data_IF_756141720652
#
_entry.id   IF_756141720652
#
_cell.length_a   1.000
_cell.length_b   1.000
_cell.length_c   1.000
_cell.angle_alpha   90.00
_cell.angle_beta   90.00
_cell.angle_gamma   90.00
#
_symmetry.space_group_name_H-M   'P 1'
#
loop_
_entity.id
_entity.type
_entity.pdbx_description
1 polymer ?
#
# COMPACT_ATOMS: atom_id res chain seq x y z
N UNK A 1 -1.67 1.16 21.29
CA UNK A 1 -3.07 1.61 22.17
C UNK A 1 -3.86 1.72 20.73
N UNK A 2 -4.75 1.82 20.65
CA UNK A 2 -6.00 2.16 19.62
C UNK A 2 -6.17 3.29 19.62
N UNK A 3 -5.68 4.30 18.62
CA UNK A 3 -6.00 5.88 18.88
C UNK A 3 -6.94 5.81 17.49
N UNK A 4 -8.74 6.21 17.80
CA UNK A 4 -9.54 6.22 16.90
C UNK A 4 -9.16 7.53 15.93
N UNK A 5 -8.27 8.79 16.36
CA UNK A 5 -8.10 9.40 15.23
C UNK A 5 -7.42 8.90 14.13
N UNK A 6 -6.69 8.22 13.86
CA UNK A 6 -5.73 7.77 13.12
C UNK A 6 -6.26 6.77 11.97
N UNK A 7 -7.57 6.85 12.09
CA UNK A 7 -8.41 6.02 10.84
C UNK A 7 -9.00 7.45 10.34
N UNK A 8 -9.49 8.57 10.98
CA UNK A 8 -9.72 9.82 9.79
C UNK A 8 -8.19 10.49 8.78
N UNK A 9 -6.95 10.15 9.50
CA UNK A 9 -5.94 10.64 9.28
C UNK A 9 -5.48 9.73 8.19
N UNK A 10 -5.41 8.53 8.07
CA UNK A 10 -5.08 7.46 7.34
C UNK A 10 -6.18 7.83 6.14
N UNK A 11 -7.12 7.69 5.87
CA UNK A 11 -8.38 8.40 4.87
C UNK A 11 -7.91 9.21 4.69
N UNK A 12 -7.80 10.92 5.07
CA UNK A 12 -7.10 12.07 4.54
C UNK A 12 -6.03 11.60 3.75
N UNK A 13 -5.13 11.01 4.30
CA UNK A 13 -3.55 10.95 3.31
C UNK A 13 -3.94 10.33 2.32
N UNK A 14 -4.94 9.01 1.98
CA UNK A 14 -4.91 7.98 1.21
C UNK A 14 -5.65 8.94 -0.21
N UNK A 15 -7.21 10.00 0.44
CA UNK A 15 -7.68 10.84 -0.69
C UNK A 15 -6.52 11.89 -1.20
N UNK A 16 -5.69 12.63 -0.29
CA UNK A 16 -4.65 13.36 -0.97
C UNK A 16 -3.96 12.38 -1.58
N UNK A 17 -3.71 11.57 -1.53
CA UNK A 17 -2.83 10.57 -2.55
C UNK A 17 -3.73 10.26 -4.22
N UNK A 18 -4.94 9.64 -4.21
CA UNK A 18 -6.15 9.83 -5.27
C UNK A 18 -6.12 10.47 -5.66
N UNK A 19 -6.11 11.66 -4.98
CA UNK A 19 -6.53 13.16 -5.47
C UNK A 19 -5.54 13.19 -7.23
N UNK A 20 -4.28 13.17 -6.91
CA UNK A 20 -3.33 13.59 -7.35
C UNK A 20 -2.87 12.31 -8.67
N UNK A 21 -3.91 10.96 -8.74
CA UNK A 21 -3.75 9.76 -9.67
C UNK A 21 -5.75 9.71 -9.82
N UNK A 22 -5.91 10.90 -10.60
CA UNK A 22 -7.69 10.64 -10.52
C UNK A 22 -8.06 9.56 -11.89
N UNK A 23 -7.06 8.88 -12.17
CA UNK A 23 -7.09 7.96 -13.51
C UNK A 23 -7.30 6.41 -12.86
N UNK A 24 -6.62 5.90 -11.27
CA UNK A 24 -6.78 5.06 -10.77
C UNK A 24 -8.40 4.91 -9.76
N UNK A 25 -8.28 3.74 -10.21
CA UNK A 25 -9.67 3.17 -9.36
C UNK A 25 -8.85 2.94 -7.32
N UNK A 26 -9.59 2.92 -6.24
CA UNK A 26 -9.24 2.59 -5.10
C UNK A 26 -8.51 1.56 -4.72
N UNK A 27 -9.10 0.48 -5.56
CA UNK A 27 -8.32 -1.07 -4.96
C UNK A 27 -7.04 -1.12 -6.12
N UNK A 28 -6.85 0.19 -6.94
CA UNK A 28 -5.18 -0.05 -7.73
C UNK A 28 -4.94 0.65 -6.96
N UNK A 29 -5.02 1.85 -5.96
CA UNK A 29 -4.33 3.11 -5.45
C UNK A 29 -4.01 2.38 -4.44
N UNK A 30 -4.56 1.46 -3.47
CA UNK A 30 -3.97 0.71 -2.58
C UNK A 30 -3.45 -0.53 -2.92
N UNK A 31 -3.42 -1.53 -4.10
CA UNK A 31 -2.29 -2.14 -4.81
C UNK A 31 -0.91 -1.69 -4.51
N UNK A 32 -1.30 -0.30 -5.53
CA UNK A 32 0.22 -0.10 -5.71
C UNK A 32 0.89 1.13 -4.68
N UNK A 33 0.50 1.52 -3.56
CA UNK A 33 0.81 1.52 -2.31
C UNK A 33 1.42 0.41 -1.53
N UNK A 34 0.53 -0.83 -1.35
CA UNK A 34 1.53 -1.94 -1.60
C UNK A 34 2.34 -2.86 -1.46
N UNK A 35 2.34 -2.47 -3.06
CA UNK A 35 3.96 -2.50 -3.69
C UNK A 35 4.97 -1.68 -3.66
N UNK A 36 4.84 -0.16 -3.43
CA UNK A 36 6.08 0.75 -3.35
C UNK A 36 6.23 0.17 -1.67
N UNK A 37 5.42 0.03 -0.82
CA UNK A 37 5.69 -0.26 0.64
C UNK A 37 6.80 -1.19 0.78
N UNK A 38 6.03 -2.51 0.29
CA UNK A 38 6.97 -3.91 0.48
C UNK A 38 8.28 -3.43 -0.40
N UNK A 39 8.58 -3.15 -1.92
CA UNK A 39 9.31 -2.70 -2.38
C UNK A 39 10.69 -1.93 -1.48
N UNK A 40 10.20 -1.12 -0.33
CA UNK A 40 11.20 -0.24 0.37
C UNK A 40 11.44 -0.53 1.26
N UNK A 41 10.96 -2.08 1.78
CA UNK A 41 10.71 -2.72 3.06
C UNK A 41 11.18 -4.03 2.90
N UNK A 42 12.24 -4.00 2.59
CA UNK A 42 13.01 -5.32 2.08
C UNK A 42 11.92 -6.70 1.58
N UNK A 43 10.97 -6.42 0.66
CA UNK A 43 9.79 -7.08 0.41
C UNK A 43 8.95 -7.73 1.15
N UNK A 44 8.81 -6.23 2.30
CA UNK A 44 7.32 -7.07 3.37
C UNK A 44 6.16 -7.73 2.84
N UNK A 45 5.66 -8.18 3.98
CA UNK A 45 4.28 -8.89 3.07
C UNK A 45 4.38 -9.83 1.70
N UNK A 46 5.22 -9.59 0.93
CA UNK A 46 5.27 -10.65 -0.02
C UNK A 46 5.35 -12.35 0.41
N UNK A 47 4.51 -12.86 -0.48
CA UNK A 47 4.29 -14.26 0.31
C UNK A 47 3.98 -14.96 -1.48
N UNK A 48 4.83 -16.09 -1.20
CA UNK A 48 4.22 -17.37 -1.98
C UNK A 48 3.55 -17.77 -1.92
N UNK A 49 2.56 -18.27 -3.30
CA UNK A 49 1.83 -19.39 -3.12
C UNK A 49 1.78 -20.14 -4.74
N UNK A 50 1.12 -21.58 -4.43
CA UNK A 50 1.51 -22.15 -4.97
C UNK A 50 0.03 -22.15 -6.02
N UNK A 51 -0.95 -21.80 -7.11
CA UNK A 51 -2.08 -21.76 -7.48
C UNK A 51 -2.38 -22.95 -8.43
N UNK A 52 -3.17 -24.05 -8.18
CA UNK A 52 -3.50 -25.04 -8.65
C UNK A 52 -4.73 -24.35 -9.61
N UNK A 53 -4.13 -24.61 -10.66
CA UNK A 53 -4.96 -24.35 -12.47
C UNK A 53 -5.77 -25.28 -12.96
N UNK A 54 -6.54 -25.92 -13.75
CA UNK A 54 -6.79 -26.77 -14.58
C UNK A 54 -5.45 -27.31 -15.59
N UNK A 55 -4.64 -26.45 -15.41
CA UNK A 55 -3.24 -26.61 -16.33
C UNK A 55 -2.30 -27.00 -15.91
N UNK A 56 -2.50 -26.99 -14.22
CA UNK A 56 -1.05 -27.90 -13.48
C UNK A 56 -1.02 -26.39 -12.26
N UNK A 57 0.37 -26.75 -11.63
CA UNK A 57 0.52 -25.51 -10.76
C UNK A 57 1.16 -24.20 -11.47
N UNK A 58 0.87 -23.45 -10.42
CA UNK A 58 1.64 -22.22 -10.73
C UNK A 58 2.29 -21.47 -10.02
N UNK A 59 3.06 -20.89 -9.63
CA UNK A 59 3.91 -20.42 -9.01
C UNK A 59 3.03 -18.67 -9.07
N UNK A 60 2.92 -18.57 -7.92
CA UNK A 60 2.11 -17.08 -7.65
C UNK A 60 2.58 -15.91 -6.47
N UNK A 61 2.92 -14.78 -6.63
CA UNK A 61 3.05 -14.11 -5.19
C UNK A 61 1.78 -13.21 -4.72
N UNK A 62 1.60 -12.49 -4.02
CA UNK A 62 0.80 -11.75 -3.40
C UNK A 62 1.28 -11.08 -2.05
N UNK A 63 0.54 -9.69 -1.81
CA UNK A 63 0.86 -9.18 -0.81
C UNK A 63 -0.18 -9.63 0.53
N UNK A 64 0.62 -9.78 1.45
CA UNK A 64 -0.11 -9.94 3.29
C UNK A 64 0.23 -9.00 4.23
N UNK A 65 -0.33 -7.86 3.74
CA UNK A 65 -0.20 -6.42 5.16
C UNK A 65 -1.21 -6.73 6.58
N UNK A 66 -1.58 -8.37 6.33
CA UNK A 66 -2.06 -8.32 7.66
C UNK A 66 -2.00 -7.66 9.11
N UNK A 67 -0.51 -8.28 9.24
CA UNK A 67 0.26 -7.71 10.29
C UNK A 67 0.96 -6.20 9.90
N UNK A 68 0.49 -5.43 9.21
CA UNK A 68 1.62 -4.08 9.70
C UNK A 68 0.60 -3.02 10.40
N UNK A 69 1.19 -2.48 11.08
CA UNK A 69 1.03 -1.41 11.94
C UNK A 69 0.55 -0.76 11.19
N UNK A 70 -0.69 0.27 11.74
CA UNK A 70 -1.26 1.46 11.23
C UNK A 70 -0.74 3.13 11.36
N UNK A 71 0.69 2.69 12.48
CA UNK A 71 1.53 4.01 12.30
C UNK A 71 2.63 3.56 11.44
N UNK A 72 2.98 2.52 10.99
CA UNK A 72 3.87 2.60 9.87
C UNK A 72 3.20 2.54 8.21
N UNK A 73 2.08 2.58 8.43
CA UNK A 73 1.40 2.70 7.25
C UNK A 73 1.00 4.30 7.16
N UNK A 74 0.84 4.99 8.02
CA UNK A 74 0.43 6.23 8.17
C UNK A 74 1.94 6.88 7.79
N UNK A 75 2.98 6.37 8.31
CA UNK A 75 4.12 7.38 8.28
C UNK A 75 4.61 7.14 6.92
N UNK A 76 4.26 6.28 6.15
CA UNK A 76 4.59 5.94 4.57
C UNK A 76 3.98 6.35 3.89
N UNK A 77 2.85 7.04 4.33
CA UNK A 77 1.74 7.90 3.15
C UNK A 77 2.24 9.42 3.47
N UNK A 78 2.40 9.42 4.23
CA UNK A 78 2.99 10.96 4.47
C UNK A 78 4.53 11.13 4.28
N UNK A 79 5.17 10.25 3.68
CA UNK A 79 6.31 9.94 3.10
C UNK A 79 6.13 10.25 1.85
N UNK A 80 4.87 9.43 1.02
CA UNK A 80 4.56 9.56 0.24
C UNK A 80 4.72 10.81 -0.19
N UNK A 81 3.30 11.43 0.27
CA UNK A 81 2.91 12.68 -0.02
C UNK A 81 4.17 14.22 0.26
N UNK A 82 4.97 14.07 0.72
CA UNK A 82 6.39 15.02 1.06
C UNK A 82 6.98 14.69 -0.39
N UNK A 83 6.93 13.31 -1.05
CA UNK A 83 7.57 13.39 -1.98
C UNK A 83 7.08 13.66 -2.97
N UNK A 84 6.14 13.60 -3.31
CA UNK A 84 5.09 13.90 -4.30
C UNK A 84 5.35 15.85 -4.63
N UNK A 85 5.47 16.24 -3.74
CA UNK A 85 5.55 17.87 -3.46
C UNK A 85 7.12 17.96 -3.81
N UNK A 86 7.59 17.96 -3.52
CA UNK A 86 9.51 17.68 -3.69
C UNK A 86 9.86 17.59 -5.74
N UNK A 87 8.52 17.01 -5.89
CA UNK A 87 9.16 16.53 -7.69
C UNK A 87 8.19 17.35 -8.32
N UNK A 88 7.28 18.65 -7.28
CA UNK A 88 6.24 19.83 -8.35
C UNK A 88 7.36 21.02 -8.10
N UNK A 89 8.33 21.54 -6.87
CA UNK A 89 9.57 22.50 -7.25
C UNK A 89 10.32 22.25 -8.17
#
# INVERSE_FOLDING_TARGET
MREPERIERILHLLNTIWQQQPDWRFNQLIYNLQNLYSQQNNEYGRRKAIQKTDYGEVNSSYLDFFFLEDDKWENFLVEIIDNMKSENE
#
